data_IF_810459165192
#
_entry.id   IF_810459165192
#
_cell.length_a   1.000
_cell.length_b   1.000
_cell.length_c   1.000
_cell.angle_alpha   90.00
_cell.angle_beta   90.00
_cell.angle_gamma   90.00
#
_symmetry.space_group_name_H-M   'P 1'
#
loop_
_entity.id
_entity.type
_entity.pdbx_description
1 polymer ?
#
# COMPACT_ATOMS: atom_id res chain seq x y z
N UNK A 1 -39.08 40.98 7.81
CA UNK A 1 -38.34 40.20 9.28
C UNK A 1 -36.81 40.45 8.88
N UNK A 2 -36.07 40.90 8.86
CA UNK A 2 -34.60 40.68 8.20
C UNK A 2 -33.95 39.77 9.39
N UNK A 3 -33.79 38.69 8.80
CA UNK A 3 -32.73 37.72 9.67
C UNK A 3 -31.04 38.81 9.69
N UNK A 4 -30.42 39.11 10.61
CA UNK A 4 -29.62 39.70 10.50
C UNK A 4 -28.32 38.67 11.15
N UNK A 5 -27.77 37.43 10.19
CA UNK A 5 -26.95 36.74 10.44
C UNK A 5 -26.00 37.01 10.68
N UNK A 6 -25.18 37.83 11.99
CA UNK A 6 -24.70 37.98 12.54
C UNK A 6 -23.76 36.83 12.51
N UNK A 7 -22.45 37.35 11.03
CA UNK A 7 -21.43 36.55 10.20
C UNK A 7 -20.23 35.96 11.33
N UNK A 8 -20.65 34.97 11.69
CA UNK A 8 -19.58 34.00 12.10
C UNK A 8 -18.65 34.19 10.50
N UNK A 9 -17.17 34.67 10.53
CA UNK A 9 -16.31 34.24 9.52
C UNK A 9 -16.24 33.01 9.23
N UNK A 10 -16.50 32.72 8.23
CA UNK A 10 -17.17 30.77 7.82
C UNK A 10 -15.20 31.04 7.49
N UNK A 11 -14.65 29.95 8.23
CA UNK A 11 -13.16 29.70 8.01
C UNK A 11 -13.25 28.91 6.69
N UNK A 12 -12.30 28.74 5.93
CA UNK A 12 -11.92 27.79 4.41
C UNK A 12 -11.61 26.98 5.23
N UNK A 13 -12.20 25.36 4.66
CA UNK A 13 -11.75 23.72 5.65
C UNK A 13 -10.01 23.76 4.95
N UNK A 14 -9.46 23.65 5.65
CA UNK A 14 -7.69 23.11 5.66
C UNK A 14 -7.69 21.84 5.86
N UNK A 15 -7.18 21.26 4.85
CA UNK A 15 -6.61 19.62 4.51
C UNK A 15 -5.69 19.31 5.32
N UNK A 16 -5.64 18.33 5.51
CA UNK A 16 -4.68 17.66 6.44
C UNK A 16 -3.45 17.79 5.57
N UNK A 17 -2.07 18.22 5.96
CA UNK A 17 -0.92 18.15 4.68
C UNK A 17 -0.66 17.20 5.17
N UNK A 18 -0.38 16.40 6.64
CA UNK A 18 0.33 15.14 7.01
C UNK A 18 -0.04 13.64 6.26
N UNK A 19 -1.55 13.88 6.48
CA UNK A 19 -2.37 12.72 5.72
C UNK A 19 -2.51 12.48 4.50
N UNK A 20 -2.09 13.65 3.54
CA UNK A 20 -1.90 14.32 2.24
C UNK A 20 -0.31 13.53 1.71
N UNK A 21 0.59 14.43 2.37
CA UNK A 21 1.68 13.78 1.74
C UNK A 21 2.09 12.02 2.05
N UNK A 22 1.72 11.55 3.56
CA UNK A 22 1.92 10.19 3.77
C UNK A 22 0.92 9.62 3.02
N UNK A 23 -0.21 9.79 2.96
CA UNK A 23 -1.30 8.99 1.58
C UNK A 23 -0.60 8.92 0.17
N UNK A 24 0.09 10.25 -0.43
CA UNK A 24 0.29 9.94 -1.98
C UNK A 24 2.21 9.11 -1.71
N UNK A 25 2.59 9.15 -0.62
CA UNK A 25 3.61 8.31 -0.50
C UNK A 25 3.19 6.83 -0.41
N UNK A 26 2.51 6.98 0.27
CA UNK A 26 2.38 5.67 0.46
C UNK A 26 1.55 4.76 -0.75
N UNK A 27 0.58 5.58 -1.69
CA UNK A 27 -0.26 5.25 -3.07
C UNK A 27 1.24 4.50 -3.36
N UNK A 28 2.15 5.58 -3.61
CA UNK A 28 3.38 5.15 -4.72
C UNK A 28 4.14 4.15 -4.10
N UNK A 29 4.14 3.82 -2.88
CA UNK A 29 5.33 2.72 -2.67
C UNK A 29 4.43 1.63 -2.90
N UNK A 30 3.33 1.62 -2.43
CA UNK A 30 1.89 0.36 -2.24
C UNK A 30 1.92 -0.31 -3.79
N UNK A 31 1.44 0.97 -4.68
CA UNK A 31 1.56 0.68 -6.11
C UNK A 31 2.84 -0.01 -6.71
N UNK A 32 4.20 0.65 -6.59
CA UNK A 32 5.37 0.00 -6.86
C UNK A 32 5.34 -1.37 -6.19
N UNK A 33 5.36 -1.91 -4.91
CA UNK A 33 5.45 -2.70 -4.40
C UNK A 33 4.62 -4.08 -5.10
N UNK A 34 3.51 -3.68 -5.71
CA UNK A 34 2.04 -4.52 -6.18
C UNK A 34 2.63 -4.24 -7.73
N UNK A 35 3.91 -4.12 -8.41
CA UNK A 35 3.86 -3.78 -9.67
C UNK A 35 4.13 -5.19 -10.39
N UNK A 36 4.29 -6.46 -9.87
CA UNK A 36 4.15 -7.88 -10.23
C UNK A 36 3.01 -8.52 -9.89
N UNK A 37 1.91 -7.65 -9.59
CA UNK A 37 0.74 -8.59 -8.75
C UNK A 37 0.31 -9.60 -9.93
N UNK A 38 -0.05 -10.81 -9.33
CA UNK A 38 -0.75 -11.72 -10.23
C UNK A 38 -1.75 -11.71 -11.05
N UNK A 39 -2.58 -10.64 -11.05
CA UNK A 39 -3.90 -9.99 -11.49
C UNK A 39 -3.36 -8.70 -12.61
N UNK A 40 -3.38 -9.57 -13.93
CA UNK A 40 -2.63 -8.17 -15.20
C UNK A 40 -3.44 -7.40 -14.80
N UNK A 41 -4.80 -7.63 -14.69
CA UNK A 41 -6.11 -6.20 -14.89
C UNK A 41 -5.41 -5.05 -13.77
N UNK A 42 -5.52 -6.01 -12.66
CA UNK A 42 -5.05 -4.88 -11.47
C UNK A 42 -3.65 -4.35 -11.66
N UNK A 43 -2.43 -4.89 -12.28
CA UNK A 43 -1.43 -4.14 -12.53
C UNK A 43 -2.11 -2.86 -13.64
N UNK A 44 -2.59 -3.13 -14.38
CA UNK A 44 -3.25 -1.69 -14.98
C UNK A 44 -3.53 -1.05 -14.11
N UNK A 45 -4.97 -1.28 -13.60
CA UNK A 45 -5.17 -0.26 -12.35
C UNK A 45 -4.41 0.61 -12.15
N UNK A 46 -3.34 -0.75 -11.33
CA UNK A 46 -2.71 0.43 -10.55
C UNK A 46 -1.91 1.51 -11.21
N UNK A 47 -1.16 1.12 -12.52
CA UNK A 47 -0.58 2.32 -13.12
C UNK A 47 -1.62 3.33 -13.62
N UNK A 48 -2.60 3.31 -13.61
CA UNK A 48 -4.16 3.88 -13.90
C UNK A 48 -4.45 4.84 -12.50
N UNK A 49 -4.16 4.67 -11.52
CA UNK A 49 -3.99 4.97 -10.15
C UNK A 49 -3.24 5.68 -9.96
N UNK A 50 -1.97 5.60 -10.17
CA UNK A 50 -0.53 6.39 -10.03
C UNK A 50 -0.45 7.57 -11.11
N UNK A 51 -1.27 7.28 -12.40
CA UNK A 51 -1.28 8.58 -13.43
C UNK A 51 -2.32 9.19 -12.69
N UNK A 52 -3.89 8.87 -12.55
CA UNK A 52 -4.74 9.66 -11.74
C UNK A 52 -3.94 10.70 -10.87
N UNK A 53 -3.59 9.93 -9.95
CA UNK A 53 -2.79 11.05 -8.81
C UNK A 53 -1.91 11.90 -9.02
N UNK A 54 -1.05 11.52 -9.81
CA UNK A 54 -0.49 12.87 -10.89
C UNK A 54 -1.24 13.62 -11.36
N UNK A 55 -2.59 13.78 -12.09
CA UNK A 55 -3.23 14.69 -12.46
C UNK A 55 -3.36 15.44 -11.72
N UNK A 56 -3.97 14.79 -10.12
CA UNK A 56 -4.75 15.73 -9.07
C UNK A 56 -3.70 16.17 -8.44
N UNK A 57 -2.41 15.41 -8.50
CA UNK A 57 -1.41 16.59 -7.88
C UNK A 57 -0.57 17.54 -8.86
N UNK A 58 -0.91 17.62 -10.01
CA UNK A 58 -0.88 18.53 -10.97
C UNK A 58 -1.85 19.80 -10.95
N UNK A 59 -3.27 19.49 -10.73
CA UNK A 59 -4.15 20.70 -10.53
C UNK A 59 -4.71 21.30 -9.70
N UNK A 60 -3.81 20.71 -8.53
CA UNK A 60 -3.41 21.21 -6.75
C UNK A 60 -2.07 21.98 -7.59
N UNK A 61 -0.88 21.53 -7.83
CA UNK A 61 0.11 22.85 -7.56
C UNK A 61 -0.80 23.76 -8.76
N UNK A 62 -1.47 23.44 -10.00
CA UNK A 62 -1.65 24.65 -10.34
C UNK A 62 -2.95 25.66 -10.16
N UNK A 63 -3.08 25.05 -9.13
CA UNK A 63 -4.53 26.21 -8.34
C UNK A 63 -3.98 26.47 -7.26
N UNK A 64 -2.80 26.25 -5.79
CA UNK A 64 -2.04 26.64 -5.52
C UNK A 64 -1.09 27.94 -5.96
N UNK A 65 -0.75 27.93 -7.63
CA UNK A 65 -0.11 28.80 -7.85
C UNK A 65 -0.53 29.81 -8.94
N UNK A 66 -1.25 29.53 -9.44
CA UNK A 66 -2.13 30.43 -10.45
C UNK A 66 -3.67 31.17 -10.05
N UNK A 67 -4.16 30.40 -9.12
CA UNK A 67 -5.27 31.28 -8.39
C UNK A 67 -4.52 32.40 -7.64
N UNK A 68 -3.78 32.57 -6.95
CA UNK A 68 -3.17 33.72 -6.58
C UNK A 68 -3.14 34.91 -7.68
N UNK A 69 -2.78 34.87 -8.60
CA UNK A 69 -2.27 35.57 -9.68
C UNK A 69 -3.68 35.74 -10.59
N UNK A 70 -4.16 35.25 -10.75
CA UNK A 70 -5.49 35.12 -11.26
C UNK A 70 -6.94 35.81 -10.82
N UNK A 71 -6.84 35.87 -9.43
CA UNK A 71 -8.38 36.42 -8.47
C UNK A 71 -7.99 36.80 -7.52
N UNK A 72 -7.61 38.04 -8.41
CA UNK A 72 -7.35 39.55 -7.38
C UNK A 72 -8.22 40.43 -8.18
N UNK A 73 -8.33 41.61 -7.53
CA UNK A 73 -8.83 42.90 -7.98
C UNK A 73 -7.80 43.79 -8.40
N UNK A 74 -6.72 43.81 -8.86
CA UNK A 74 -5.79 44.67 -8.72
C UNK A 74 -5.72 45.71 -10.64
N UNK A 75 -6.33 45.25 -11.30
CA UNK A 75 -7.05 45.47 -12.52
C UNK A 75 -8.29 46.27 -12.48
N UNK A 76 -9.18 46.36 -11.35
CA UNK A 76 -10.49 47.07 -10.95
C UNK A 76 -9.75 48.14 -10.53
N UNK A 77 -8.80 48.73 -9.75
CA UNK A 77 -8.15 50.35 -8.92
C UNK A 77 -7.82 50.90 -9.84
N UNK A 78 -7.52 50.92 -11.00
CA UNK A 78 -7.61 52.61 -11.84
C UNK A 78 -9.03 52.82 -12.48
N UNK A 79 -9.89 52.06 -12.67
CA UNK A 79 -11.62 51.55 -13.42
C UNK A 79 -12.05 52.35 -12.02
N UNK A 80 -11.60 52.46 -10.57
CA UNK A 80 -12.42 52.33 -9.32
C UNK A 80 -12.09 54.14 -8.98
N UNK A 81 -10.46 54.56 -9.33
CA UNK A 81 -10.13 55.74 -9.42
C UNK A 81 -10.75 56.84 -9.92
N UNK A 82 -10.58 56.31 -11.34
CA UNK A 82 -11.51 57.11 -12.79
C UNK A 82 -12.94 57.55 -12.57
N UNK A 83 -13.56 55.63 -11.53
CA UNK A 83 -15.15 56.66 -11.19
C UNK A 83 -15.18 57.58 -9.87
N UNK A 84 -14.45 57.55 -8.93
CA UNK A 84 -14.64 58.30 -7.65
C UNK A 84 -13.89 59.90 -8.62
N UNK A 85 -12.88 59.88 -8.91
CA UNK A 85 -12.34 61.04 -9.58
C UNK A 85 -13.49 61.89 -10.78
N UNK A 86 -14.43 60.99 -11.30
CA UNK A 86 -15.59 61.98 -12.51
C UNK A 86 -16.12 62.19 -11.29
N UNK A 87 -17.02 61.61 -10.40
CA UNK A 87 -17.74 62.06 -9.39
C UNK A 87 -17.82 62.90 -8.55
N UNK A 88 -16.37 63.07 -8.42
CA UNK A 88 -16.15 64.66 -7.72
C UNK A 88 -16.15 65.99 -8.74
N UNK A 89 -16.63 66.13 -9.95
CA UNK A 89 -16.70 66.64 -11.00
C UNK A 89 -18.00 67.33 -11.14
N UNK A 90 -18.17 68.13 -11.44
CA UNK A 90 -19.95 68.90 -11.79
C UNK A 90 -20.48 68.24 -12.55
N UNK A 91 -21.68 67.36 -12.48
CA UNK A 91 -22.33 66.68 -13.04
C UNK A 91 -23.01 66.72 -14.56
N UNK A 92 -21.94 66.18 -15.77
CA UNK A 92 -22.21 66.05 -17.14
C UNK A 92 -22.57 64.91 -18.12
N UNK A 93 -23.49 65.39 -18.66
CA UNK A 93 -23.75 63.95 -19.96
C UNK A 93 -22.14 62.91 -20.40
N UNK A 94 -21.49 63.68 -20.34
CA UNK A 94 -19.69 62.81 -20.45
C UNK A 94 -19.38 62.24 -19.55
N UNK A 95 -19.48 62.74 -17.99
CA UNK A 95 -18.87 62.40 -16.57
C UNK A 95 -20.21 60.78 -16.80
N UNK A 96 -21.00 61.32 -16.47
CA UNK A 96 -22.03 60.18 -16.56
C UNK A 96 -21.69 58.84 -17.58
N UNK A 97 -21.77 59.33 -18.75
CA UNK A 97 -21.21 57.76 -19.99
C UNK A 97 -19.77 56.99 -19.52
N UNK A 98 -18.83 57.99 -19.15
CA UNK A 98 -17.71 57.90 -18.78
C UNK A 98 -17.81 56.73 -17.80
N UNK A 99 -18.58 56.92 -16.67
CA UNK A 99 -18.64 56.61 -15.11
C UNK A 99 -19.76 55.20 -15.58
N UNK A 100 -20.33 55.17 -16.44
CA UNK A 100 -21.20 53.36 -17.02
C UNK A 100 -20.13 52.75 -17.45
N UNK A 101 -19.39 53.44 -18.43
CA UNK A 101 -18.06 52.41 -19.28
C UNK A 101 -17.42 51.61 -18.23
N UNK A 102 -17.01 52.92 -17.53
CA UNK A 102 -16.18 51.95 -16.29
C UNK A 102 -16.58 51.07 -15.74
N UNK A 103 -17.69 50.87 -15.14
CA UNK A 103 -18.70 49.87 -14.47
C UNK A 103 -18.63 49.12 -15.17
N UNK A 104 -19.21 49.33 -16.18
CA UNK A 104 -19.66 47.69 -17.11
C UNK A 104 -17.76 47.32 -16.98
N UNK A 105 -16.88 47.72 -17.62
CA UNK A 105 -15.29 47.28 -17.56
C UNK A 105 -15.18 46.52 -16.20
N UNK A 106 -15.36 47.04 -15.08
CA UNK A 106 -15.15 46.07 -14.05
C UNK A 106 -16.08 45.05 -13.40
N UNK A 107 -17.46 45.04 -14.22
CA UNK A 107 -18.08 44.28 -14.11
C UNK A 107 -17.73 43.08 -14.94
N UNK A 108 -17.16 43.31 -16.30
CA UNK A 108 -16.65 42.25 -17.28
C UNK A 108 -15.63 41.71 -16.55
N UNK A 109 -14.54 42.43 -15.84
CA UNK A 109 -13.33 41.98 -15.04
C UNK A 109 -13.71 41.29 -13.64
N UNK A 110 -14.81 40.99 -12.87
CA UNK A 110 -15.04 40.42 -11.78
C UNK A 110 -15.74 39.33 -12.53
N UNK A 111 -16.65 38.99 -13.47
CA UNK A 111 -17.07 37.95 -14.53
C UNK A 111 -15.87 37.08 -14.91
N UNK A 112 -14.83 37.58 -15.60
CA UNK A 112 -14.02 36.91 -16.00
C UNK A 112 -13.21 36.30 -15.01
N UNK A 113 -12.48 36.62 -13.42
CA UNK A 113 -12.35 36.20 -12.59
C UNK A 113 -12.59 35.26 -11.89
N UNK A 114 -13.94 35.37 -11.99
CA UNK A 114 -15.38 34.49 -11.30
C UNK A 114 -14.85 33.27 -12.14
N UNK A 115 -14.85 33.47 -13.74
CA UNK A 115 -15.07 32.33 -14.58
C UNK A 115 -13.52 31.39 -14.47
N UNK A 116 -12.51 32.36 -14.36
CA UNK A 116 -10.78 31.67 -14.03
C UNK A 116 -11.25 30.76 -13.08
N UNK A 117 -11.76 31.24 -11.99
CA UNK A 117 -11.73 30.25 -10.83
C UNK A 117 -12.60 29.38 -10.97
N UNK A 118 -13.80 29.54 -11.69
CA UNK A 118 -14.69 28.57 -11.87
C UNK A 118 -14.14 27.25 -12.86
N UNK A 119 -13.31 27.41 -13.73
CA UNK A 119 -12.47 26.64 -14.46
C UNK A 119 -11.44 26.04 -13.49
N UNK A 120 -10.61 26.37 -13.07
CA UNK A 120 -10.14 25.90 -11.54
C UNK A 120 -10.49 24.99 -11.16
N UNK A 121 -11.54 24.93 -10.61
CA UNK A 121 -12.24 24.65 -9.10
C UNK A 121 -13.18 23.41 -10.32
N UNK A 122 -13.17 23.43 -12.01
CA UNK A 122 -13.77 21.96 -12.55
C UNK A 122 -12.90 21.33 -12.88
N UNK A 123 -11.57 21.86 -13.04
CA UNK A 123 -10.55 21.05 -13.63
C UNK A 123 -9.76 19.88 -12.51
N UNK A 124 -9.79 20.41 -10.80
CA UNK A 124 -9.49 19.69 -9.61
C UNK A 124 -11.14 18.86 -9.37
N UNK A 125 -12.04 19.35 -9.58
CA UNK A 125 -13.15 18.18 -9.15
C UNK A 125 -13.13 17.34 -10.35
N UNK A 126 -12.89 17.64 -11.37
CA UNK A 126 -12.67 16.27 -12.12
C UNK A 126 -11.72 15.20 -12.48
N UNK A 127 -10.59 15.81 -12.00
CA UNK A 127 -9.10 14.91 -11.52
C UNK A 127 -9.68 14.05 -10.64
N UNK A 128 -10.16 14.39 -9.68
CA UNK A 128 -10.73 13.92 -8.31
C UNK A 128 -11.79 13.21 -8.01
N UNK A 129 -12.32 12.97 -9.30
CA UNK A 129 -13.44 12.17 -9.82
C UNK A 129 -12.88 11.05 -10.61
N UNK A 130 -12.24 11.37 -11.47
CA UNK A 130 -11.27 10.02 -11.96
C UNK A 130 -10.37 9.33 -11.39
N UNK A 131 -9.59 9.90 -10.58
CA UNK A 131 -8.91 9.17 -9.25
C UNK A 131 -10.18 7.95 -8.25
N UNK A 132 -11.24 8.87 -7.79
CA UNK A 132 -11.93 8.06 -7.21
C UNK A 132 -12.24 7.31 -8.06
N UNK A 133 -12.81 7.24 -9.26
CA UNK A 133 -13.57 6.24 -9.59
C UNK A 133 -12.47 5.39 -10.14
N UNK A 134 -11.01 4.60 -9.81
CA UNK A 134 -10.40 3.89 -10.21
C UNK A 134 -10.59 2.75 -9.17
N UNK A 135 -11.15 1.67 -9.09
CA UNK A 135 -11.35 0.84 -8.61
C UNK A 135 -10.35 -0.46 -8.22
N UNK A 136 -9.25 -0.36 -6.86
CA UNK A 136 -8.67 -0.91 -6.68
C UNK A 136 -9.15 -2.49 -6.01
N UNK A 137 -10.32 -2.18 -5.26
CA UNK A 137 -10.82 -3.38 -4.18
C UNK A 137 -12.37 -4.36 -5.31
N UNK A 138 -12.11 -4.28 -6.45
CA UNK A 138 -12.60 -4.85 -6.86
C UNK A 138 -12.22 -6.88 -7.30
N UNK A 139 -11.29 -6.90 -6.55
CA UNK A 139 -11.25 -8.28 -6.30
C UNK A 139 -11.23 -8.96 -4.94
N UNK A 140 -12.02 -8.43 -4.26
CA UNK A 140 -12.27 -8.81 -2.90
C UNK A 140 -12.88 -9.97 -2.56
N UNK A 141 -13.68 -10.40 -3.56
CA UNK A 141 -14.84 -11.46 -3.48
C UNK A 141 -13.39 -13.00 -4.36
N UNK A 142 -12.28 -12.60 -4.65
CA UNK A 142 -11.08 -13.83 -4.74
C UNK A 142 -10.53 -14.04 -3.22
N UNK A 143 -10.91 -13.57 -2.46
CA UNK A 143 -10.28 -13.70 -0.75
C UNK A 143 -10.31 -15.32 -0.54
N UNK A 144 -12.24 -15.88 -0.45
CA UNK A 144 -12.15 -16.46 0.11
C UNK A 144 -11.74 -17.58 -0.66
N UNK A 145 -11.68 -17.87 -1.48
CA UNK A 145 -11.58 -19.14 -2.58
C UNK A 145 -9.65 -19.51 -1.89
N UNK A 146 -8.99 -17.87 -2.24
CA UNK A 146 -7.70 -18.75 -1.79
C UNK A 146 -7.58 -19.15 -0.88
N UNK A 147 -8.55 -18.64 0.73
CA UNK A 147 -7.57 -18.93 1.92
C UNK A 147 -8.21 -20.19 2.18
N UNK A 148 -9.73 -20.44 1.65
CA UNK A 148 -10.01 -22.08 1.43
C UNK A 148 -8.38 -22.88 0.64
N UNK A 149 -8.08 -22.58 -0.49
CA UNK A 149 -6.88 -23.05 -0.82
C UNK A 149 -5.71 -23.13 -0.30
N UNK A 150 -5.12 -22.02 0.31
CA UNK A 150 -4.42 -22.08 1.20
C UNK A 150 -4.49 -23.03 2.69
N UNK A 151 -5.42 -22.63 3.33
CA UNK A 151 -5.94 -24.26 4.34
C UNK A 151 -5.71 -25.47 3.74
N UNK A 152 -6.38 -25.89 2.49
CA UNK A 152 -6.37 -27.36 2.21
C UNK A 152 -4.75 -27.59 2.25
N UNK A 153 -3.66 -26.92 1.48
CA UNK A 153 -2.64 -26.51 1.40
C UNK A 153 -1.50 -26.70 2.59
N UNK A 154 -1.59 -25.95 3.29
CA UNK A 154 -1.22 -26.35 4.91
C UNK A 154 -1.14 -27.82 5.61
N UNK A 155 -2.63 -27.98 5.53
CA UNK A 155 -2.75 -29.64 5.69
C UNK A 155 -2.04 -30.27 4.85
N UNK A 156 -1.78 -30.49 3.37
CA UNK A 156 -1.16 -31.51 3.04
C UNK A 156 0.42 -31.10 3.06
N UNK A 157 1.07 -29.87 3.06
CA UNK A 157 2.11 -29.43 3.85
C UNK A 157 2.80 -30.04 4.95
N UNK A 158 1.73 -30.22 6.06
CA UNK A 158 1.49 -31.14 7.20
C UNK A 158 1.75 -32.88 7.33
N UNK A 159 0.56 -33.03 6.32
CA UNK A 159 0.81 -34.59 6.44
C UNK A 159 2.26 -35.06 5.46
N UNK A 160 3.22 -34.10 4.35
CA UNK A 160 4.23 -34.68 3.70
C UNK A 160 4.92 -34.38 4.56
N UNK A 161 5.07 -33.52 5.81
CA UNK A 161 6.08 -33.42 6.69
C UNK A 161 6.45 -34.27 7.75
N UNK A 162 5.31 -35.20 8.29
CA UNK A 162 5.39 -35.82 9.23
C UNK A 162 6.27 -37.13 8.49
N UNK A 163 6.20 -37.64 7.35
CA UNK A 163 7.20 -38.76 6.98
C UNK A 163 8.53 -38.43 6.66
N UNK A 164 8.99 -37.33 6.70
CA UNK A 164 10.08 -36.48 6.62
C UNK A 164 10.71 -36.29 7.86
N UNK A 165 10.13 -36.38 9.26
CA UNK A 165 10.46 -35.93 10.19
C UNK A 165 10.72 -37.64 11.13
N UNK A 166 9.75 -38.52 10.53
CA UNK A 166 10.25 -39.77 11.05
C UNK A 166 11.69 -40.36 10.47
N UNK A 167 11.64 -40.07 8.95
CA UNK A 167 12.73 -40.86 8.32
C UNK A 167 14.25 -40.06 8.91
N UNK A 168 13.88 -38.42 9.31
CA UNK A 168 14.85 -37.76 10.11
C UNK A 168 15.42 -38.40 11.55
N UNK A 169 13.97 -38.95 12.06
CA UNK A 169 14.67 -39.79 12.90
C UNK A 169 15.15 -41.46 13.61
N UNK A 170 15.13 -41.81 12.28
CA UNK A 170 15.33 -43.22 11.65
C UNK A 170 17.03 -42.69 11.26
N UNK A 171 17.18 -42.01 10.28
CA UNK A 171 18.61 -42.10 9.73
C UNK A 171 19.28 -41.78 11.10
N UNK A 172 19.02 -40.77 12.25
CA UNK A 172 19.51 -39.93 13.31
C UNK A 172 20.22 -41.32 14.32
N UNK A 173 19.37 -42.45 14.28
CA UNK A 173 19.04 -43.65 15.10
C UNK A 173 20.51 -44.64 14.51
N UNK A 174 20.22 -44.96 13.36
CA UNK A 174 21.28 -45.49 12.48
C UNK A 174 22.90 -45.10 12.65
N UNK A 175 22.70 -43.78 12.22
CA UNK A 175 24.21 -42.83 11.67
C UNK A 175 24.65 -43.03 13.34
N UNK A 176 24.61 -42.69 14.92
CA UNK A 176 24.43 -42.86 15.77
C UNK A 176 25.18 -44.29 16.26
N UNK A 177 24.42 -44.97 15.61
CA UNK A 177 24.95 -46.61 15.69
C UNK A 177 26.17 -46.85 15.04
N UNK A 178 26.11 -46.91 13.39
CA UNK A 178 26.86 -46.68 12.67
C UNK A 178 28.16 -46.17 13.25
N UNK A 179 28.22 -44.81 13.79
CA UNK A 179 29.48 -44.18 14.26
C UNK A 179 29.91 -44.92 15.73
N UNK A 180 29.00 -45.19 16.45
CA UNK A 180 29.34 -45.97 17.57
C UNK A 180 30.12 -47.70 17.24
N UNK A 181 30.01 -48.25 16.44
CA UNK A 181 30.05 -49.47 15.81
C UNK A 181 31.76 -49.25 14.80
N UNK A 182 32.05 -47.92 14.30
CA UNK A 182 33.23 -47.74 13.75
C UNK A 182 33.87 -47.22 14.11
N UNK A 183 33.41 -46.48 16.32
CA UNK A 183 34.46 -46.11 16.65
C UNK A 183 35.34 -47.54 17.30
N UNK A 184 34.55 -48.45 17.74
CA UNK A 184 35.09 -49.57 18.31
C UNK A 184 36.18 -50.28 17.25
N UNK A 185 36.64 -49.86 15.79
CA UNK A 185 37.31 -50.20 14.75
C UNK A 185 39.00 -49.81 15.37
N UNK A 186 39.29 -50.20 16.45
CA UNK A 186 40.52 -50.44 16.85
C UNK A 186 41.53 -51.86 16.36
N UNK A 187 40.15 -52.61 15.73
CA UNK A 187 40.38 -54.26 15.60
C UNK A 187 40.44 -54.73 14.23
N UNK A 188 41.58 -54.58 12.96
CA UNK A 188 41.49 -55.60 12.51
C UNK A 188 40.97 -57.34 12.43
N UNK A 189 41.09 -57.44 14.28
CA UNK A 189 41.02 -58.81 14.40
C UNK A 189 39.17 -58.99 14.63
N UNK A 190 38.43 -57.97 14.65
CA UNK A 190 36.58 -58.70 14.51
C UNK A 190 36.06 -58.94 13.22
N UNK A 191 36.96 -58.76 12.23
CA UNK A 191 36.19 -59.56 10.81
C UNK A 191 34.95 -60.24 10.58
N UNK A 192 34.89 -61.84 11.34
CA UNK A 192 34.18 -62.36 12.08
C UNK A 192 32.92 -61.74 12.65
N UNK A 193 33.07 -61.01 13.21
CA UNK A 193 31.51 -60.45 14.23
C UNK A 193 31.12 -59.16 13.39
N UNK A 194 31.09 -59.00 12.76
CA UNK A 194 30.51 -58.01 11.49
C UNK A 194 29.15 -58.74 10.80
N UNK A 195 29.09 -59.36 11.29
CA UNK A 195 28.19 -60.54 10.84
C UNK A 195 26.70 -60.86 11.60
N UNK A 196 27.03 -60.66 12.59
CA UNK A 196 26.07 -60.19 13.77
C UNK A 196 26.50 -59.34 15.28
N UNK A 197 25.91 -58.24 15.04
CA UNK A 197 26.10 -57.13 16.21
C UNK A 197 26.15 -57.42 17.52
N UNK A 198 25.38 -58.35 17.72
CA UNK A 198 24.60 -59.10 19.21
C UNK A 198 25.56 -59.96 19.62
N UNK A 199 26.56 -60.21 19.04
CA UNK A 199 27.55 -60.88 19.71
C UNK A 199 29.27 -59.97 19.98
N UNK A 200 29.08 -58.46 19.31
CA UNK A 200 30.25 -57.86 20.08
C UNK A 200 29.40 -57.44 21.70
N UNK A 201 28.63 -57.83 22.14
CA UNK A 201 28.58 -57.57 23.82
C UNK A 201 29.09 -58.45 24.40
N UNK A 202 29.83 -60.04 24.02
CA UNK A 202 30.38 -61.01 24.57
C UNK A 202 31.72 -60.77 24.08
N UNK A 203 32.51 -59.86 23.44
CA UNK A 203 33.95 -59.09 23.82
C UNK A 203 34.83 -58.29 24.70
N UNK A 204 33.89 -57.42 25.26
CA UNK A 204 34.44 -56.45 25.89
C UNK A 204 33.24 -55.90 26.94
N UNK A 205 32.40 -56.27 28.06
CA UNK A 205 31.36 -55.76 28.84
C UNK A 205 31.63 -54.49 29.44
N UNK A 206 32.74 -54.63 30.09
CA UNK A 206 32.87 -52.97 30.64
C UNK A 206 32.88 -52.13 29.90
N UNK A 207 32.99 -51.66 28.67
CA UNK A 207 33.20 -50.89 27.36
C UNK A 207 31.95 -50.10 27.59
N UNK A 208 31.51 -48.66 27.77
CA UNK A 208 30.18 -47.97 27.79
C UNK A 208 29.40 -47.89 26.24
N UNK A 209 30.46 -47.94 25.23
CA UNK A 209 29.89 -47.77 24.62
C UNK A 209 28.90 -49.37 23.86
N UNK A 210 29.66 -50.16 24.33
CA UNK A 210 28.14 -51.67 24.54
C UNK A 210 27.02 -51.54 24.43
N UNK A 211 26.92 -50.88 25.64
CA UNK A 211 25.13 -50.38 26.19
C UNK A 211 24.50 -49.42 24.92
N UNK A 212 25.66 -48.16 24.59
CA UNK A 212 24.70 -47.72 23.27
C UNK A 212 24.37 -48.49 21.96
N UNK A 213 25.29 -48.97 21.53
CA UNK A 213 25.19 -50.29 20.46
C UNK A 213 23.92 -51.37 20.92
N UNK A 214 23.91 -51.69 21.98
CA UNK A 214 22.98 -52.41 22.10
C UNK A 214 21.49 -51.86 22.31
N UNK A 215 21.55 -50.49 22.65
CA UNK A 215 20.10 -49.81 22.39
C UNK A 215 19.96 -49.22 21.05
N UNK A 216 21.15 -48.87 20.18
CA UNK A 216 21.07 -48.71 18.81
C UNK A 216 20.48 -50.03 17.86
N UNK A 217 20.88 -51.11 18.20
CA UNK A 217 20.38 -52.30 17.61
C UNK A 217 18.52 -52.16 18.07
N UNK A 218 18.48 -52.75 19.14
CA UNK A 218 17.29 -52.59 18.84
C UNK A 218 16.18 -51.68 18.52
N UNK A 219 16.91 -50.39 18.34
CA UNK A 219 16.14 -49.58 17.43
C UNK A 219 16.09 -49.49 15.95
N UNK A 220 17.36 -50.12 15.53
CA UNK A 220 17.45 -50.28 13.90
C UNK A 220 16.37 -52.10 13.48
N UNK A 221 16.50 -53.07 14.63
CA UNK A 221 15.74 -53.98 14.51
C UNK A 221 14.05 -53.63 14.36
N UNK A 222 13.58 -52.73 15.13
CA UNK A 222 12.26 -52.19 15.20
C UNK A 222 12.15 -51.27 14.01
N UNK A 223 13.22 -50.36 12.98
CA UNK A 223 12.96 -49.77 11.47
C UNK A 223 12.75 -51.25 10.35
N UNK A 224 13.65 -52.44 10.90
CA UNK A 224 13.66 -53.48 9.80
C UNK A 224 12.81 -54.09 9.81
N UNK A 225 11.56 -54.08 11.31
CA UNK A 225 10.92 -55.34 11.28
C UNK A 225 11.36 -56.65 11.42
N UNK A 226 12.50 -56.97 11.99
CA UNK A 226 13.17 -57.65 12.15
C UNK A 226 13.07 -58.61 13.91
N UNK A 227 12.42 -59.42 13.34
CA UNK A 227 11.90 -60.37 14.88
C UNK A 227 13.04 -60.90 15.10
N UNK A 228 13.61 -61.75 14.81
CA UNK A 228 14.99 -62.96 15.17
C UNK A 228 16.16 -63.09 14.06
N UNK A 229 16.55 -61.75 13.25
CA UNK A 229 17.20 -61.88 12.49
C UNK A 229 19.01 -61.01 13.43
N UNK A 230 19.85 -61.58 13.35
CA UNK A 230 20.89 -60.79 13.49
C UNK A 230 21.69 -59.49 12.63
N UNK A 231 20.97 -58.40 13.40
CA UNK A 231 21.42 -57.24 12.61
C UNK A 231 23.46 -56.91 12.07
N UNK A 232 23.57 -56.77 10.67
CA UNK A 232 24.83 -56.72 10.98
C UNK A 232 25.36 -55.67 10.04
N UNK A 233 26.45 -54.77 10.17
CA UNK A 233 26.96 -54.26 9.49
C UNK A 233 26.68 -53.42 8.17
N UNK A 234 26.34 -54.65 7.17
CA UNK A 234 25.76 -54.87 5.92
C UNK A 234 24.16 -53.73 5.73
N UNK A 235 23.32 -54.39 6.57
CA UNK A 235 22.23 -54.13 7.14
C UNK A 235 22.10 -52.74 7.70
N UNK A 236 23.11 -52.26 8.34
CA UNK A 236 23.10 -50.81 8.52
C UNK A 236 23.93 -49.62 7.62
N UNK A 237 24.36 -50.22 6.58
CA UNK A 237 24.83 -49.70 5.65
C UNK A 237 24.36 -49.35 4.12
N UNK A 238 23.21 -50.59 4.42
CA UNK A 238 22.19 -50.52 3.30
C UNK A 238 20.90 -49.93 4.11
N UNK A 239 20.56 -50.15 4.66
CA UNK A 239 19.47 -49.32 5.45
C UNK A 239 19.81 -47.69 5.66
N UNK A 240 21.07 -47.15 5.47
CA UNK A 240 21.53 -45.81 5.57
C UNK A 240 21.14 -45.18 4.04
N UNK A 241 21.85 -45.94 3.53
CA UNK A 241 21.52 -45.74 1.97
C UNK A 241 20.33 -45.52 1.69
N UNK A 242 19.17 -46.71 1.76
CA UNK A 242 17.96 -46.23 1.89
C UNK A 242 17.40 -45.26 2.16
N UNK A 243 17.70 -45.06 3.57
CA UNK A 243 16.80 -43.70 4.34
C UNK A 243 17.83 -42.10 3.77
N UNK A 244 18.57 -42.39 3.00
CA UNK A 244 19.62 -41.16 2.28
C UNK A 244 19.00 -41.38 1.22
N UNK A 245 18.20 -42.23 0.38
CA UNK A 245 17.33 -41.85 -0.78
C UNK A 245 16.17 -41.45 -0.64
N UNK A 246 15.49 -42.04 0.22
CA UNK A 246 14.11 -41.82 1.20
C UNK A 246 13.86 -40.06 1.29
N UNK A 247 14.59 -39.76 2.51
CA UNK A 247 15.00 -38.28 2.82
C UNK A 247 14.99 -37.41 2.02
N UNK A 248 15.60 -37.64 0.55
CA UNK A 248 16.30 -36.81 -0.52
C UNK A 248 14.58 -36.78 -1.27
N UNK A 249 13.64 -37.80 -1.61
CA UNK A 249 12.62 -37.54 -2.27
C UNK A 249 11.52 -36.98 -1.35
N UNK A 250 11.34 -37.39 0.48
CA UNK A 250 10.41 -36.97 1.07
C UNK A 250 10.89 -35.36 0.94
N UNK A 251 12.35 -34.97 1.10
CA UNK A 251 12.48 -33.61 1.19
C UNK A 251 11.98 -32.89 0.01
N UNK A 252 12.59 -33.36 -1.45
CA UNK A 252 11.51 -32.88 -2.58
C UNK A 252 10.27 -32.74 -2.66
N UNK A 253 9.63 -33.43 -1.90
CA UNK A 253 7.77 -33.64 -1.89
C UNK A 253 7.51 -32.34 -0.71
N UNK A 254 8.33 -32.45 0.16
CA UNK A 254 8.03 -31.03 1.16
C UNK A 254 8.04 -29.87 0.59
N UNK A 255 9.22 -29.65 -0.20
CA UNK A 255 9.40 -27.98 -0.74
C UNK A 255 8.95 -27.88 -2.11
N UNK A 256 8.31 -29.06 -3.10
CA UNK A 256 7.14 -28.96 -3.77
C UNK A 256 6.21 -28.30 -2.90
N UNK A 257 5.16 -28.60 -2.40
CA UNK A 257 4.14 -28.06 -1.25
C UNK A 257 4.73 -26.83 -0.96
N UNK A 258 5.70 -26.91 -0.33
CA UNK A 258 5.64 -25.33 0.49
C UNK A 258 5.71 -24.34 -0.86
N UNK A 259 6.46 -24.81 -1.45
CA UNK A 259 6.52 -23.86 -3.09
C UNK A 259 4.83 -23.03 -3.17
N UNK A 260 4.33 -24.17 -3.55
CA UNK A 260 3.10 -24.16 -4.10
C UNK A 260 2.33 -23.06 -2.93
N UNK A 261 2.57 -23.65 -1.41
CA UNK A 261 1.71 -22.71 -0.77
C UNK A 261 2.34 -21.33 -0.41
N UNK A 262 3.77 -20.94 -0.72
CA UNK A 262 4.12 -19.94 -0.64
C UNK A 262 3.55 -18.85 -1.88
N UNK A 263 3.28 -19.42 -2.89
CA UNK A 263 2.39 -18.96 -4.35
C UNK A 263 0.96 -18.58 -3.56
N UNK A 264 0.26 -18.98 -3.30
CA UNK A 264 -0.78 -18.65 -3.07
C UNK A 264 -0.68 -17.89 -2.09
N UNK A 265 -0.24 -18.09 -0.92
CA UNK A 265 0.09 -17.08 -0.10
C UNK A 265 0.26 -15.94 -0.05
N UNK A 266 1.30 -15.52 -1.05
CA UNK A 266 1.63 -14.19 -1.36
C UNK A 266 0.79 -13.53 -2.35
N UNK A 267 -0.62 -14.24 -3.59
CA UNK A 267 -1.54 -13.98 -4.02
C UNK A 267 -2.38 -13.63 -2.96
N UNK A 268 -2.23 -13.83 -1.67
CA UNK A 268 -3.53 -13.66 -0.82
C UNK A 268 -2.94 -11.93 -0.39
N UNK A 269 -1.78 -12.17 0.13
CA UNK A 269 -1.12 -10.75 0.31
C UNK A 269 -1.34 -9.64 -0.37
N UNK A 270 -0.91 -9.79 -1.78
CA UNK A 270 -0.75 -8.90 -3.03
C UNK A 270 -2.44 -8.28 -2.69
N UNK A 271 -3.61 -9.03 -2.36
CA UNK A 271 -5.05 -9.22 -2.70
C UNK A 271 -5.27 -8.13 -1.46
N UNK A 272 -4.57 -8.01 -0.45
CA UNK A 272 -4.51 -7.35 1.35
C UNK A 272 -4.17 -6.21 0.78
N UNK A 273 -2.94 -6.12 0.02
CA UNK A 273 -2.02 -4.79 -0.32
C UNK A 273 -2.96 -3.92 -0.98
N UNK A 274 -3.98 -4.83 -1.82
CA UNK A 274 -4.70 -3.82 -3.08
C UNK A 274 -5.73 -3.35 -2.01
N UNK A 275 -6.48 -3.47 -0.65
CA UNK A 275 -7.41 -3.09 -0.04
C UNK A 275 -6.75 -2.00 0.90
N UNK A 276 -5.35 -1.64 1.46
CA UNK A 276 -4.69 -0.80 1.82
C UNK A 276 -4.08 -0.02 0.89
N UNK A 277 -4.16 -0.08 -0.41
CA UNK A 277 -3.88 0.72 -1.59
C UNK A 277 -5.43 2.04 -1.45
N UNK A 278 -6.54 1.28 -1.28
CA UNK A 278 -7.62 1.36 -1.63
C UNK A 278 -8.07 2.55 -0.03
N UNK A 279 -7.86 2.14 0.89
CA UNK A 279 -8.04 3.35 2.03
C UNK A 279 -6.77 4.49 1.93
N UNK A 280 -5.60 4.04 1.60
CA UNK A 280 -4.95 5.55 1.22
C UNK A 280 -5.45 6.66 0.07
N UNK A 281 -5.88 6.05 -1.14
CA UNK A 281 -6.76 6.58 -2.45
C UNK A 281 -8.01 7.54 -1.26
N UNK A 282 -8.82 7.25 -0.33
CA UNK A 282 -9.97 7.50 0.11
C UNK A 282 -9.74 8.48 1.28
N UNK A 283 -8.73 8.60 1.74
CA UNK A 283 -8.06 9.29 2.35
C UNK A 283 -7.40 10.80 1.91
N UNK A 284 -6.92 10.47 0.63
CA UNK A 284 -5.79 11.36 0.06
C UNK A 284 -7.06 12.22 -0.94
N UNK A 285 -8.00 11.95 -1.79
CA UNK A 285 -9.49 11.86 -1.98
C UNK A 285 -10.24 13.41 -0.80
N UNK A 286 -10.16 12.90 0.21
CA UNK A 286 -10.94 13.15 1.16
C UNK A 286 -10.20 14.38 1.48
N UNK A 287 -9.11 14.36 1.83
CA UNK A 287 -8.56 15.36 2.07
C UNK A 287 -7.97 16.64 0.80
N UNK A 288 -7.79 15.92 -0.16
CA UNK A 288 -7.75 17.09 -1.45
C UNK A 288 -9.34 18.12 -2.09
N UNK A 289 -10.71 17.03 -1.51
CA UNK A 289 -11.71 17.48 -1.46
C UNK A 289 -11.90 18.41 -0.67
N UNK A 290 -11.38 18.75 0.36
CA UNK A 290 -11.01 19.93 1.38
C UNK A 290 -10.73 21.33 0.39
N UNK A 291 -10.31 20.97 -0.11
CA UNK A 291 -9.41 22.21 -1.23
C UNK A 291 -10.62 22.52 -2.36
N UNK A 292 -11.45 21.76 -3.06
CA UNK A 292 -12.19 22.20 -3.74
C UNK A 292 -13.45 22.63 -2.82
N UNK A 293 -13.96 22.31 -1.93
CA UNK A 293 -14.41 22.98 -1.10
C UNK A 293 -14.56 24.18 -0.85
N UNK A 294 -13.05 24.30 -0.44
CA UNK A 294 -13.09 25.86 0.02
C UNK A 294 -13.09 26.87 -1.35
N UNK A 295 -12.61 26.43 -2.66
CA UNK A 295 -12.87 26.82 -4.07
C UNK A 295 -14.11 27.24 -4.19
N UNK A 296 -15.18 26.81 -4.37
CA UNK A 296 -16.81 26.06 -4.17
C UNK A 296 -17.44 27.47 -3.31
N UNK A 297 -16.55 26.78 -2.06
CA UNK A 297 -17.32 28.47 -0.82
C UNK A 297 -17.02 30.01 -1.10
N UNK A 298 -15.48 29.84 -2.00
CA UNK A 298 -15.19 31.38 -2.34
C UNK A 298 -16.32 31.97 -3.59
N UNK A 299 -16.02 30.94 -4.52
CA UNK A 299 -17.49 30.97 -5.65
C UNK A 299 -18.60 31.51 -5.22
N UNK A 300 -19.38 30.89 -4.25
CA UNK A 300 -20.64 31.34 -3.69
C UNK A 300 -20.97 32.26 -3.23
N UNK A 301 -19.89 32.96 -2.68
CA UNK A 301 -19.68 33.73 -2.03
C UNK A 301 -19.38 35.04 -2.31
N UNK A 302 -18.82 35.27 -3.39
CA UNK A 302 -17.63 36.35 -4.06
C UNK A 302 -18.55 37.24 -4.93
N UNK A 303 -20.10 36.95 -5.53
CA UNK A 303 -20.58 38.25 -6.06
C UNK A 303 -21.70 38.17 -5.36
N UNK A 304 -21.95 40.14 -5.12
CA UNK A 304 -22.68 40.81 -4.65
C UNK A 304 -24.04 40.81 -5.96
N UNK A 305 -25.42 41.28 -5.29
CA UNK A 305 -26.57 41.57 -6.59
C UNK A 305 -25.61 42.65 -7.86
N UNK A 306 -26.30 42.57 -8.93
CA UNK A 306 -25.63 43.65 -9.98
C UNK A 306 -26.18 45.57 -9.47
N UNK A 307 -27.00 45.33 -8.49
CA UNK A 307 -28.16 46.04 -8.34
C UNK A 307 -27.18 46.70 -7.03
N UNK A 308 -26.31 46.50 -6.71
CA UNK A 308 -25.29 46.93 -5.63
C UNK A 308 -24.11 47.85 -6.38
N UNK A 309 -23.86 48.62 -5.54
CA UNK A 309 -22.61 49.84 -6.03
C UNK A 309 -21.54 48.92 -6.55
N UNK A 310 -20.75 49.39 -7.31
CA UNK A 310 -19.74 48.87 -8.12
C UNK A 310 -18.85 48.60 -7.20
N UNK A 311 -18.38 49.70 -6.41
CA UNK A 311 -17.35 50.27 -5.04
C UNK A 311 -17.35 48.56 -3.98
N UNK A 312 -19.06 48.73 -3.67
CA UNK A 312 -19.08 47.96 -2.89
C UNK A 312 -19.18 46.22 -3.40
N UNK A 313 -19.59 45.81 -4.75
CA UNK A 313 -19.12 44.46 -5.36
C UNK A 313 -17.61 44.24 -5.49
N UNK A 314 -16.98 45.26 -6.04
CA UNK A 314 -15.43 45.05 -5.72
C UNK A 314 -14.85 44.98 -4.49
N UNK A 315 -15.01 45.77 -3.35
CA UNK A 315 -14.46 45.65 -2.03
C UNK A 315 -15.25 44.36 -1.67
N UNK A 316 -16.55 43.73 -1.83
CA UNK A 316 -16.78 42.42 -1.25
C UNK A 316 -15.77 41.17 -2.06
N UNK A 317 -15.50 41.25 -3.24
CA UNK A 317 -15.01 40.35 -3.87
C UNK A 317 -13.57 40.04 -3.88
N UNK A 318 -13.16 41.27 -3.07
CA UNK A 318 -11.54 41.79 -2.80
C UNK A 318 -10.97 41.01 -1.36
N UNK A 319 -11.98 41.44 -0.59
CA UNK A 319 -12.38 40.50 0.48
C UNK A 319 -12.21 38.87 0.25
N UNK A 320 -12.99 38.60 -0.28
CA UNK A 320 -13.36 36.81 -0.70
C UNK A 320 -11.52 36.65 -1.58
N UNK A 321 -11.31 37.50 -2.79
CA UNK A 321 -9.97 37.00 -3.00
C UNK A 321 -9.00 37.04 -2.16
N UNK A 322 -8.78 37.97 -0.98
CA UNK A 322 -7.42 38.16 0.18
C UNK A 322 -7.83 36.96 0.77
N UNK A 323 -8.97 36.41 1.00
CA UNK A 323 -9.05 35.44 1.96
C UNK A 323 -8.35 33.73 1.32
N UNK A 324 -8.79 33.81 -0.15
CA UNK A 324 -8.46 32.89 -0.56
C UNK A 324 -7.13 33.06 -0.94
N UNK A 325 -6.30 33.82 -0.99
CA UNK A 325 -5.15 34.07 -1.48
C UNK A 325 -4.39 33.62 -0.42
N UNK A 326 -4.63 33.81 0.78
CA UNK A 326 -3.75 33.90 1.90
C UNK A 326 -3.86 32.46 2.10
N UNK A 327 -5.18 31.89 2.34
CA UNK A 327 -5.36 30.30 2.11
C UNK A 327 -4.11 29.58 1.28
N UNK A 328 -4.94 29.48 -0.08
CA UNK A 328 -3.72 28.97 -0.92
C UNK A 328 -2.10 29.28 -0.64
N UNK A 329 -1.48 30.50 -0.36
CA UNK A 329 -0.21 30.71 -0.08
C UNK A 329 0.30 29.56 1.10
N UNK A 330 -0.61 29.98 2.40
CA UNK A 330 -0.32 28.88 3.75
C UNK A 330 0.22 27.81 3.00
N UNK A 331 -0.92 26.89 2.56
CA UNK A 331 -1.31 25.51 1.74
C UNK A 331 -0.02 25.17 0.40
N UNK A 332 0.55 26.21 -0.39
CA UNK A 332 1.85 26.35 -0.89
C UNK A 332 2.97 25.93 -0.44
N UNK A 333 3.59 26.43 0.61
CA UNK A 333 4.22 26.56 1.73
C UNK A 333 4.43 24.99 1.98
N UNK A 334 3.21 24.44 2.77
CA UNK A 334 3.43 22.92 3.17
C UNK A 334 3.61 21.90 2.23
N UNK A 335 2.90 22.35 0.39
CA UNK A 335 3.02 21.50 0.15
C UNK A 335 4.46 21.19 -0.41
N UNK A 336 5.46 22.08 -0.64
CA UNK A 336 6.88 22.39 -0.56
C UNK A 336 7.87 21.45 0.41
N UNK A 337 7.16 20.84 1.67
CA UNK A 337 8.04 20.68 3.02
C UNK A 337 7.89 19.47 2.61
#
# INVERSE_FOLDING_TARGET
MNVHVLGTPFQLPTPDMEVIVSSREELRRKADALGDIYLPVMKETLRSLISELGHVDKEVLDTLTLVPHMYNSAEMLPFLEAVENLRGQAEDAKSSAAIADFNEEISQLLNARTTSLTIQAKALDKALINLDAVQVDGVDHLVPALDQEIAVLEVRLAKERAPLEEALQQAAVVNALITDVESLSLFDKLKPLVASLERLADVDPENPLIGSIKAGIAGVSNILDLLDAAVGYDHLTALRERLQMQLTGLQQKVDAARTTLEVEVSKREQLAGLASVEACKINYVREMSKLLEALRHVLRNSRLPETEEIEKRVEHFTRQADALNNYLVDLRRSWRS
#
